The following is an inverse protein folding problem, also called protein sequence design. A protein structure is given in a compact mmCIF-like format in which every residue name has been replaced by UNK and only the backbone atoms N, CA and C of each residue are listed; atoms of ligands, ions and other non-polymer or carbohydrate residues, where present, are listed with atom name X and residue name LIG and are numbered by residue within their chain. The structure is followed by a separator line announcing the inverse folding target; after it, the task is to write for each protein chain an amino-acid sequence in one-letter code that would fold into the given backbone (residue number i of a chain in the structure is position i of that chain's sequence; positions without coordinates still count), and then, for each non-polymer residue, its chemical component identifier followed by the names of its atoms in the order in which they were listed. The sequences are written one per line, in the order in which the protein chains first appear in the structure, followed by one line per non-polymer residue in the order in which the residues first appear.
data_IF_049889503964
#
_entry.id   IF_049889503964
#
_cell.length_a   1.000
_cell.length_b   1.000
_cell.length_c   1.000
_cell.angle_alpha   90.00
_cell.angle_beta   90.00
_cell.angle_gamma   90.00
#
_symmetry.space_group_name_H-M   'P 1'
#
loop_
_entity.id
_entity.type
_entity.pdbx_description
1 polymer ?
#
# COMPACT_ATOMS: atom_id res chain seq x y z
N UNK A 1 8.66 -11.49 23.68
CA UNK A 1 8.05 -10.75 22.38
C UNK A 1 8.80 -9.93 21.70
N UNK A 2 9.57 -9.73 20.43
CA UNK A 2 10.09 -8.51 20.41
C UNK A 2 9.24 -7.23 19.69
N UNK A 3 9.15 -6.04 19.71
CA UNK A 3 8.45 -5.15 18.83
C UNK A 3 8.82 -4.74 17.65
N UNK A 4 8.35 -4.68 17.25
CA UNK A 4 8.42 -4.18 15.71
C UNK A 4 9.38 -3.29 15.27
N UNK A 5 10.05 -2.17 16.45
CA UNK A 5 11.04 -1.17 16.42
C UNK A 5 12.12 -1.68 16.16
N UNK A 6 12.52 -2.55 17.03
CA UNK A 6 13.83 -3.21 17.53
C UNK A 6 14.37 -4.36 16.94
N UNK A 7 13.09 -4.98 15.51
CA UNK A 7 12.93 -5.77 14.15
C UNK A 7 13.98 -4.88 12.89
N UNK A 8 12.70 -3.62 13.30
CA UNK A 8 13.92 -2.35 11.89
C UNK A 8 15.00 -1.72 12.10
N UNK A 9 15.68 -1.43 13.44
CA UNK A 9 16.93 -1.17 13.68
C UNK A 9 18.27 -2.37 13.23
N UNK A 10 17.53 -3.81 12.97
CA UNK A 10 18.49 -4.58 12.59
C UNK A 10 18.33 -4.79 10.64
N UNK A 11 17.99 -4.57 10.06
CA UNK A 11 17.30 -4.76 8.67
C UNK A 11 16.99 -3.41 7.95
N UNK A 12 17.69 -3.25 6.87
CA UNK A 12 17.64 -1.69 6.20
C UNK A 12 16.45 -1.94 5.59
N UNK A 13 15.44 -3.06 4.96
CA UNK A 13 14.48 -2.77 4.24
C UNK A 13 13.22 -3.66 4.64
N UNK A 14 12.09 -2.92 5.32
CA UNK A 14 10.66 -4.04 5.39
C UNK A 14 9.55 -3.36 4.58
N UNK A 15 9.15 -4.50 4.25
CA UNK A 15 7.89 -4.15 4.00
C UNK A 15 6.62 -4.62 4.31
N UNK A 16 5.44 -4.23 4.65
CA UNK A 16 4.71 -4.36 5.49
C UNK A 16 3.35 -4.59 4.27
N UNK A 17 2.26 -5.76 4.20
CA UNK A 17 1.32 -5.64 3.84
C UNK A 17 0.00 -5.42 4.72
N UNK A 18 -0.56 -4.57 4.25
CA UNK A 18 -1.90 -3.86 5.24
C UNK A 18 -3.18 -3.88 4.39
N UNK A 19 -3.84 -5.05 4.87
CA UNK A 19 -5.31 -5.27 3.99
C UNK A 19 -6.27 -3.88 3.99
N UNK A 20 -7.14 -3.67 3.51
CA UNK A 20 -8.20 -3.08 3.62
C UNK A 20 -9.72 -3.13 4.23
N UNK A 21 -10.18 -2.38 4.77
CA UNK A 21 -11.49 -3.00 5.62
C UNK A 21 -12.32 -1.78 5.05
N UNK A 22 -13.71 -1.89 5.17
CA UNK A 22 -14.44 -0.80 5.52
C UNK A 22 -15.02 0.14 6.86
N UNK A 23 -14.69 0.77 7.22
CA UNK A 23 -15.37 1.47 8.23
C UNK A 23 -16.83 1.65 8.59
N UNK A 24 -17.44 1.16 9.54
CA UNK A 24 -18.84 0.55 9.94
C UNK A 24 -19.38 2.57 10.52
N UNK A 25 -19.91 3.13 10.24
CA UNK A 25 -20.43 3.47 11.19
C UNK A 25 -19.90 5.69 10.71
N UNK A 26 -19.63 5.88 10.24
CA UNK A 26 -19.41 6.91 8.95
C UNK A 26 -20.38 7.00 7.99
N UNK A 27 -21.06 8.05 7.62
CA UNK A 27 -22.03 8.39 7.24
C UNK A 27 -21.96 7.32 5.47
N UNK A 28 -20.67 7.45 5.45
CA UNK A 28 -20.33 7.10 3.55
C UNK A 28 -19.41 5.57 3.59
N UNK A 29 -19.22 4.96 4.81
CA UNK A 29 -18.79 3.85 4.75
C UNK A 29 -17.41 3.77 3.84
N UNK A 30 -16.77 4.82 4.65
CA UNK A 30 -14.83 4.54 4.23
C UNK A 30 -14.25 3.31 3.71
N UNK A 31 -13.12 3.15 2.97
CA UNK A 31 -12.40 2.08 2.94
C UNK A 31 -11.13 2.67 3.35
N UNK A 32 -10.45 1.95 4.71
CA UNK A 32 -9.64 2.20 5.21
C UNK A 32 -8.51 1.33 5.64
N UNK A 33 -7.22 1.69 6.25
CA UNK A 33 -6.07 0.21 5.99
C UNK A 33 -6.70 -0.66 7.36
N UNK A 34 -6.21 -1.59 7.41
CA UNK A 34 -6.93 -2.48 9.23
C UNK A 34 -6.01 -2.04 9.93
N UNK A 35 -5.13 -1.94 9.99
CA UNK A 35 -3.92 -1.59 11.27
C UNK A 35 -4.57 -0.12 11.51
N UNK A 36 -5.04 0.79 10.80
CA UNK A 36 -5.48 1.64 11.22
C UNK A 36 -4.27 3.01 11.01
N UNK A 37 -4.45 4.30 12.06
CA UNK A 37 -3.96 5.35 11.38
C UNK A 37 -2.82 5.92 12.16
N UNK A 38 -2.38 4.88 13.21
CA UNK A 38 -0.80 4.82 14.25
C UNK A 38 0.16 4.08 13.21
N UNK A 39 -0.35 3.22 12.17
CA UNK A 39 0.29 2.54 11.54
C UNK A 39 0.57 3.00 10.00
N UNK A 40 0.10 3.82 9.65
CA UNK A 40 -0.21 5.06 8.25
C UNK A 40 1.25 6.01 8.63
N UNK A 41 0.66 6.67 9.72
CA UNK A 41 2.27 7.25 10.87
C UNK A 41 3.33 7.15 10.60
N UNK A 42 3.70 5.44 11.07
CA UNK A 42 5.25 4.79 11.37
C UNK A 42 5.49 4.71 9.90
N UNK A 43 4.85 4.45 8.77
CA UNK A 43 5.73 4.22 7.59
C UNK A 43 6.20 5.25 7.16
N UNK A 44 7.46 4.91 6.49
CA UNK A 44 7.92 6.16 5.50
C UNK A 44 7.73 6.01 4.27
N UNK A 45 7.12 4.87 3.65
CA UNK A 45 5.94 5.04 2.44
C UNK A 45 5.54 3.82 2.84
N UNK A 46 4.12 4.65 1.78
CA UNK A 46 2.62 3.77 1.57
C UNK A 46 2.45 4.01 -0.44
N UNK A 47 2.15 3.09 -0.15
CA UNK A 47 1.65 2.34 -1.36
C UNK A 47 0.12 1.69 -1.60
N UNK A 48 -0.74 2.15 -2.30
CA UNK A 48 -1.96 1.64 -2.40
C UNK A 48 -2.34 1.33 -3.52
N UNK A 49 -2.30 -0.53 -3.47
CA UNK A 49 -2.77 -1.08 -4.83
C UNK A 49 -3.88 -1.56 -4.99
N UNK A 50 -4.11 -0.92 -6.09
CA UNK A 50 -5.62 -1.21 -6.80
C UNK A 50 -5.66 -2.19 -7.72
N UNK A 51 -6.81 -2.86 -8.05
CA UNK A 51 -7.36 -3.33 -9.24
C UNK A 51 -8.68 -2.58 -10.05
N UNK A 52 -8.29 -1.55 -10.58
CA UNK A 52 -9.51 -0.74 -11.37
C UNK A 52 -10.60 -1.86 -12.17
N UNK A 53 -11.79 -2.26 -12.07
CA UNK A 53 -13.13 -2.39 -12.72
C UNK A 53 -12.71 -1.74 -14.26
N UNK A 54 -13.04 -2.99 -15.24
CA UNK A 54 -13.08 -2.64 -16.38
C UNK A 54 -11.61 -2.68 -17.45
N UNK A 55 -10.22 -3.17 -16.87
CA UNK A 55 -9.47 -2.80 -17.54
C UNK A 55 -8.23 -4.28 -17.49
N UNK A 56 -8.45 -5.44 -18.49
CA UNK A 56 -7.56 -6.96 -18.18
C UNK A 56 -6.38 -6.67 -17.68
N UNK A 57 -5.92 -7.23 -16.64
CA UNK A 57 -5.07 -7.36 -16.19
C UNK A 57 -4.18 -6.32 -15.72
N UNK A 58 -4.64 -4.55 -15.77
CA UNK A 58 -4.14 -3.29 -15.65
C UNK A 58 -4.16 -3.45 -13.74
N UNK A 59 -3.33 -2.87 -13.27
CA UNK A 59 -3.11 -2.37 -11.88
C UNK A 59 -2.28 -1.48 -11.47
N UNK A 60 -2.86 -0.66 -10.34
CA UNK A 60 -2.59 0.71 -9.71
C UNK A 60 -1.91 0.87 -8.71
N UNK A 61 -0.44 1.24 -8.86
CA UNK A 61 0.57 1.75 -7.37
C UNK A 61 0.16 3.30 -7.40
N UNK A 62 -0.31 3.34 -6.37
CA UNK A 62 -0.53 5.09 -6.05
C UNK A 62 0.52 4.99 -4.61
N UNK A 63 1.22 5.91 -4.90
CA UNK A 63 2.28 6.91 -3.67
C UNK A 63 1.63 7.56 -3.12
N UNK A 64 1.01 6.99 -1.37
CA UNK A 64 0.64 8.48 -1.19
C UNK A 64 1.53 8.67 0.05
N UNK A 65 2.75 8.02 0.14
CA UNK A 65 3.43 8.83 1.14
C UNK A 65 4.94 8.66 0.46
N UNK A 66 5.89 8.94 0.88
CA UNK A 66 7.69 9.41 1.03
C UNK A 66 7.82 10.19 1.31
N UNK A 67 9.05 10.12 1.76
CA UNK A 67 10.26 11.22 2.49
C UNK A 67 11.04 11.71 1.28
N UNK A 68 11.27 10.98 -0.47
CA UNK A 68 11.99 11.31 -1.12
C UNK A 68 11.21 11.63 -2.30
N UNK A 69 10.01 11.05 -2.74
CA UNK A 69 9.05 11.82 -4.06
C UNK A 69 7.97 12.23 -3.46
N UNK A 70 7.49 13.34 -4.46
CA UNK A 70 5.71 13.58 -4.26
C UNK A 70 4.93 12.30 -4.96
N UNK A 71 3.40 12.46 -4.30
CA UNK A 71 2.31 11.41 -4.48
C UNK A 71 2.54 11.45 -6.30
N UNK A 72 2.41 10.04 -6.77
CA UNK A 72 1.90 9.63 -7.99
C UNK A 72 1.89 8.33 -8.14
N UNK A 73 1.55 7.91 -9.22
CA UNK A 73 0.67 6.75 -10.30
C UNK A 73 1.65 6.28 -10.84
N UNK A 74 1.62 5.12 -10.43
CA UNK A 74 2.48 4.11 -10.94
C UNK A 74 1.05 2.91 -12.54
N UNK A 75 1.39 2.48 -12.97
CA UNK A 75 0.48 1.63 -13.68
C UNK A 75 1.36 0.50 -14.07
N UNK A 76 0.80 -0.79 -13.98
CA UNK A 76 1.74 -2.24 -13.70
C UNK A 76 0.70 -3.55 -14.28
N UNK A 77 0.94 -4.29 -14.60
CA UNK A 77 0.39 -5.80 -15.21
C UNK A 77 0.81 -6.59 -14.63
N UNK A 78 0.12 -7.44 -13.95
CA UNK A 78 0.40 -9.10 -13.43
C UNK A 78 0.67 -10.50 -14.56
N UNK A 79 1.83 -10.26 -15.14
CA UNK A 79 1.91 -11.96 -15.99
C UNK A 79 2.80 -13.06 -14.82
N UNK A 80 2.23 -13.85 -15.80
CA UNK A 80 2.62 -14.87 -15.27
C UNK A 80 4.15 -15.06 -14.36
N UNK A 81 5.04 -14.41 -15.11
CA UNK A 81 6.55 -13.92 -14.95
C UNK A 81 6.63 -12.90 -13.50
N UNK A 82 5.76 -12.44 -13.09
CA UNK A 82 5.45 -11.36 -11.95
C UNK A 82 5.22 -10.42 -12.22
N UNK A 83 5.18 -9.01 -11.48
CA UNK A 83 5.06 -7.94 -11.38
C UNK A 83 5.30 -7.24 -13.08
N UNK A 84 5.05 -6.74 -14.32
CA UNK A 84 5.53 -6.08 -15.26
C UNK A 84 5.08 -4.56 -15.85
N UNK A 85 5.41 -4.14 -16.70
CA UNK A 85 5.07 -2.46 -17.02
C UNK A 85 3.83 -2.82 -18.05
N UNK A 86 2.97 -1.48 -18.46
CA UNK A 86 2.29 -1.71 -19.37
C UNK A 86 3.14 -1.16 -20.73
N UNK A 87 2.77 -1.76 -21.68
CA UNK A 87 2.68 -1.62 -22.96
C UNK A 87 2.23 -1.00 -23.75
#
# INVERSE_FOLDING_TARGET
MYTLPKFIEERPNIVLMNQMSTRIGLSTGAVVGALGDGWAHRCNIRLLLSAPRNVDAERVAALLKSNSSPETVGRFRICQDGIRDIL
#
